data_IF_882827645593
#
_entry.id   IF_882827645593
#
_cell.length_a   1.000
_cell.length_b   1.000
_cell.length_c   1.000
_cell.angle_alpha   90.00
_cell.angle_beta   90.00
_cell.angle_gamma   90.00
#
_symmetry.space_group_name_H-M   'P 1'
#
loop_
_entity.id
_entity.type
_entity.pdbx_description
1 polymer ?
#
# COMPACT_ATOMS: atom_id res chain seq x y z
N UNK A 1 -9.55 -6.47 19.48
CA UNK A 1 -9.22 -5.12 19.08
C UNK A 1 -7.55 -5.32 19.19
N UNK A 2 -6.70 -5.42 18.18
CA UNK A 2 -5.32 -4.99 18.16
C UNK A 2 -4.86 -3.27 17.82
N UNK A 3 -3.98 -2.97 19.34
CA UNK A 3 -3.89 -1.86 19.36
C UNK A 3 -2.81 -1.23 18.19
N UNK A 4 -3.16 -0.50 17.67
CA UNK A 4 -2.30 -0.13 16.47
C UNK A 4 -1.16 0.94 17.02
N UNK A 5 -0.24 0.98 17.52
CA UNK A 5 0.75 1.94 18.18
C UNK A 5 1.06 2.85 17.34
N UNK A 6 0.96 4.32 17.50
CA UNK A 6 1.88 5.37 16.70
C UNK A 6 3.17 5.61 16.66
N UNK A 7 3.40 5.56 15.23
CA UNK A 7 4.93 5.72 14.51
C UNK A 7 5.78 7.00 15.28
N UNK A 8 6.90 6.15 15.51
CA UNK A 8 7.67 7.38 16.28
C UNK A 8 8.91 8.15 15.06
N UNK A 9 8.85 7.64 14.22
CA UNK A 9 9.46 8.63 13.21
C UNK A 9 9.11 8.50 11.59
N UNK A 10 9.06 9.41 10.92
CA UNK A 10 8.57 9.97 8.99
C UNK A 10 8.97 8.54 8.70
N UNK A 11 8.20 7.65 7.95
CA UNK A 11 8.24 6.91 7.03
C UNK A 11 8.15 5.49 7.73
N UNK A 12 7.84 5.67 9.09
CA UNK A 12 7.91 3.98 9.86
C UNK A 12 7.01 3.04 9.46
N UNK A 13 5.58 3.96 9.40
CA UNK A 13 4.14 3.37 8.93
C UNK A 13 3.33 4.15 8.25
N UNK A 14 2.89 3.30 6.80
CA UNK A 14 1.72 3.80 5.93
C UNK A 14 0.42 3.30 5.94
N UNK A 15 -0.48 3.87 5.75
CA UNK A 15 -1.91 2.99 5.75
C UNK A 15 -2.02 2.93 4.20
N UNK A 16 -2.91 1.75 3.67
CA UNK A 16 -2.91 1.69 2.28
C UNK A 16 -4.41 1.56 1.99
N UNK A 17 -5.27 2.27 0.97
CA UNK A 17 -6.60 1.92 0.93
C UNK A 17 -6.67 2.34 -0.38
N UNK A 18 -8.23 1.88 -1.07
CA UNK A 18 -8.35 1.53 -2.50
C UNK A 18 -9.62 2.53 -2.32
N UNK A 19 -9.99 3.90 -3.07
CA UNK A 19 -10.89 4.38 -4.05
C UNK A 19 -11.14 4.10 -5.16
N UNK A 20 -12.06 3.05 -5.61
CA UNK A 20 -13.13 2.55 -6.44
C UNK A 20 -14.21 3.35 -7.26
N UNK A 21 -15.01 4.47 -6.70
CA UNK A 21 -16.11 4.70 -7.06
C UNK A 21 -16.13 6.23 -7.35
N UNK A 22 -14.65 6.55 -8.43
CA UNK A 22 -14.28 7.82 -9.21
C UNK A 22 -15.09 7.90 -10.18
N UNK A 23 -15.66 8.91 -10.58
CA UNK A 23 -16.10 9.48 -12.20
C UNK A 23 -14.12 9.22 -12.98
N UNK A 24 -14.46 8.40 -13.71
CA UNK A 24 -13.36 8.61 -15.37
C UNK A 24 -12.70 10.13 -15.03
N UNK A 25 -11.83 10.36 -15.31
CA UNK A 25 -11.02 11.87 -15.49
C UNK A 25 -9.37 11.19 -15.69
N UNK A 26 -9.12 12.86 -16.62
CA UNK A 26 -8.33 12.69 -17.16
C UNK A 26 -8.10 12.00 -18.93
N UNK A 27 -6.27 12.29 -20.08
CA UNK A 27 -6.57 11.60 -20.75
C UNK A 27 -6.05 10.53 -20.85
N UNK A 28 -5.93 9.23 -19.59
CA UNK A 28 -6.07 7.95 -19.69
C UNK A 28 -7.24 7.32 -18.97
N UNK A 29 -8.76 8.52 -18.50
CA UNK A 29 -9.66 7.80 -18.13
C UNK A 29 -9.44 6.90 -16.70
N UNK A 30 -8.73 7.42 -15.84
CA UNK A 30 -8.42 6.71 -14.71
C UNK A 30 -10.13 6.95 -14.19
N UNK A 31 -9.94 5.86 -13.04
CA UNK A 31 -11.21 5.64 -12.13
C UNK A 31 -11.48 5.16 -10.88
N UNK A 32 -10.16 5.55 -10.45
CA UNK A 32 -9.98 4.60 -8.77
C UNK A 32 -8.49 5.72 -8.64
N UNK A 33 -8.10 5.58 -7.12
CA UNK A 33 -6.96 5.94 -6.41
C UNK A 33 -6.61 4.82 -5.37
N UNK A 34 -5.49 4.75 -5.42
CA UNK A 34 -4.67 3.98 -4.53
C UNK A 34 -4.49 5.03 -3.48
N UNK A 35 -4.95 5.37 -2.21
CA UNK A 35 -5.00 6.18 -0.79
C UNK A 35 -3.90 5.85 -0.43
N UNK A 36 -2.62 6.50 0.27
CA UNK A 36 -1.41 6.26 0.89
C UNK A 36 -1.35 7.09 2.34
N UNK A 37 -1.80 7.00 3.67
CA UNK A 37 -1.45 7.99 4.54
C UNK A 37 0.17 7.44 5.32
N UNK A 38 0.64 8.29 5.36
CA UNK A 38 1.77 8.57 6.39
C UNK A 38 1.08 8.84 8.04
N UNK A 39 1.06 7.71 8.33
CA UNK A 39 0.67 7.53 9.81
C UNK A 39 1.29 8.43 10.60
N UNK A 40 2.73 8.97 10.94
CA UNK A 40 3.59 9.80 11.59
C UNK A 40 2.95 11.40 11.35
N UNK A 41 2.88 11.98 10.10
CA UNK A 41 2.57 13.40 9.75
C UNK A 41 1.25 13.33 9.34
N UNK A 42 -0.13 12.23 9.13
CA UNK A 42 -1.07 12.31 8.85
C UNK A 42 -1.48 12.78 6.84
N UNK A 43 -0.47 12.91 6.61
CA UNK A 43 -0.24 13.32 5.24
C UNK A 43 -0.96 11.98 4.52
N UNK A 44 -1.93 12.50 3.56
CA UNK A 44 -2.34 12.03 1.93
C UNK A 44 -1.73 11.61 1.06
N UNK A 45 -1.66 10.76 0.40
CA UNK A 45 -0.90 10.66 -1.31
C UNK A 45 -1.89 10.07 -2.36
N UNK A 46 -2.35 10.30 -3.44
CA UNK A 46 -3.09 9.67 -3.95
C UNK A 46 -2.37 9.21 -5.08
N UNK A 47 -2.42 7.95 -5.31
CA UNK A 47 -1.80 7.21 -6.65
C UNK A 47 -3.05 6.98 -7.20
N UNK A 48 -3.21 7.87 -9.01
CA UNK A 48 -3.96 7.58 -9.74
C UNK A 48 -3.64 5.81 -10.13
N UNK A 49 -5.15 5.19 -10.85
CA UNK A 49 -5.33 3.85 -10.97
C UNK A 49 -6.64 3.56 -11.42
N UNK A 50 -6.71 2.21 -12.37
CA UNK A 50 -7.92 1.81 -12.76
C UNK A 50 -8.46 0.73 -11.44
N UNK A 51 -9.55 0.86 -11.17
CA UNK A 51 -10.62 -0.16 -10.37
C UNK A 51 -10.45 -1.65 -10.41
N UNK A 52 -9.90 -1.65 -12.03
CA UNK A 52 -9.57 -3.37 -12.48
C UNK A 52 -8.51 -3.50 -12.22
N UNK A 53 -7.20 -2.65 -12.21
CA UNK A 53 -5.93 -3.06 -11.70
C UNK A 53 -5.68 -4.40 -10.77
N UNK A 54 -5.35 -5.30 -11.10
CA UNK A 54 -4.83 -6.30 -10.57
C UNK A 54 -4.01 -6.51 -9.80
N UNK A 55 -3.75 -7.51 -8.29
CA UNK A 55 -2.26 -7.12 -7.31
C UNK A 55 -1.02 -6.95 -7.92
N UNK A 56 -1.05 -7.68 -8.75
CA UNK A 56 0.85 -7.00 -9.62
C UNK A 56 0.94 -5.72 -9.98
N UNK A 57 -0.48 -5.27 -11.10
CA UNK A 57 -0.71 -3.84 -11.03
C UNK A 57 -0.16 -3.04 -10.23
N UNK A 58 -0.91 -3.25 -8.75
CA UNK A 58 -1.02 -2.19 -7.42
C UNK A 58 0.56 -2.71 -7.30
N UNK A 59 0.88 -3.76 -6.70
CA UNK A 59 2.05 -4.03 -6.94
C UNK A 59 3.01 -3.19 -7.43
N UNK A 60 3.22 -3.18 -8.94
CA UNK A 60 3.88 -2.15 -9.17
C UNK A 60 4.25 -0.71 -9.11
N UNK A 61 2.68 -0.49 -9.07
CA UNK A 61 2.44 0.89 -9.30
C UNK A 61 2.92 1.42 -7.42
N UNK A 62 2.47 0.92 -6.49
CA UNK A 62 3.23 0.87 -5.17
C UNK A 62 4.95 1.03 -5.36
N UNK A 63 5.19 0.23 -6.33
CA UNK A 63 6.95 0.42 -6.28
C UNK A 63 7.44 1.40 -6.76
N UNK A 64 6.74 2.11 -8.20
CA UNK A 64 7.54 2.85 -8.80
C UNK A 64 7.21 4.36 -8.74
N UNK A 65 5.42 4.23 -8.17
CA UNK A 65 4.95 5.76 -7.74
C UNK A 65 5.18 5.88 -5.87
N UNK A 66 5.78 5.06 -5.12
CA UNK A 66 5.55 5.06 -3.89
C UNK A 66 7.03 5.28 -3.31
N UNK A 67 7.64 3.97 -3.75
CA UNK A 67 8.86 3.51 -2.60
C UNK A 67 10.35 3.63 -3.57
N UNK A 68 9.91 4.65 -5.12
CA UNK A 68 11.23 4.78 -5.39
C UNK A 68 11.32 6.50 -5.26
N UNK A 69 9.98 7.44 -4.11
CA UNK A 69 9.97 8.73 -4.41
C UNK A 69 10.19 8.64 -2.40
N UNK A 70 10.38 7.78 -1.65
CA UNK A 70 10.08 7.76 -0.70
C UNK A 70 10.74 7.33 0.70
N UNK A 71 11.69 6.00 -0.46
CA UNK A 71 12.29 4.98 0.40
C UNK A 71 11.59 3.91 0.77
N UNK A 72 12.00 3.05 1.64
CA UNK A 72 11.40 1.92 2.29
C UNK A 72 10.68 2.25 3.42
N UNK A 73 9.61 1.63 3.73
CA UNK A 73 8.73 1.64 4.99
C UNK A 73 9.21 0.44 5.96
N UNK A 74 8.52 0.44 7.22
CA UNK A 74 8.91 -0.73 8.09
C UNK A 74 7.32 -1.59 8.35
N UNK A 75 6.41 -0.91 8.08
CA UNK A 75 4.75 -1.17 8.26
C UNK A 75 4.04 -0.79 6.94
N UNK A 76 3.50 -1.34 6.34
CA UNK A 76 2.36 -1.29 5.60
C UNK A 76 1.04 -1.81 6.10
N UNK A 77 0.02 -1.01 6.13
CA UNK A 77 -1.10 -1.45 6.57
C UNK A 77 -2.24 -1.14 5.71
N UNK A 78 -3.06 -2.68 5.23
CA UNK A 78 -3.97 -2.35 4.02
C UNK A 78 -5.56 -2.87 4.77
N UNK A 79 -6.46 -2.98 3.91
CA UNK A 79 -7.90 -3.62 4.36
C UNK A 79 -7.36 -5.13 3.74
N UNK A 80 -8.57 -5.73 3.90
CA UNK A 80 -8.81 -6.85 3.58
C UNK A 80 -8.61 -7.14 1.74
N UNK A 81 -8.64 -6.19 1.10
CA UNK A 81 -8.84 -6.58 -0.47
C UNK A 81 -8.32 -7.46 -1.45
N UNK A 82 -9.05 -8.01 -1.96
CA UNK A 82 -8.46 -9.20 -2.51
C UNK A 82 -6.61 -8.41 -3.26
N UNK A 83 -6.52 -7.65 -3.73
CA UNK A 83 -5.42 -7.12 -4.40
C UNK A 83 -4.46 -6.65 -3.58
N UNK A 84 -4.75 -7.04 -2.37
CA UNK A 84 -3.37 -6.77 -1.30
C UNK A 84 -3.13 -8.13 -0.23
N UNK A 85 -4.29 -9.36 -0.62
CA UNK A 85 -3.77 -10.88 -0.31
C UNK A 85 -3.68 -11.61 -1.06
N UNK A 86 -3.75 -10.90 -2.09
CA UNK A 86 -3.36 -12.17 -3.10
C UNK A 86 -1.81 -12.95 -2.67
N UNK A 87 -1.84 -14.31 -3.53
CA UNK A 87 -0.73 -15.02 -3.24
C UNK A 87 0.85 -14.52 -4.01
N UNK A 88 1.14 -13.26 -4.40
CA UNK A 88 2.02 -12.19 -4.90
C UNK A 88 2.54 -11.64 -3.43
N UNK A 89 1.43 -11.33 -2.61
CA UNK A 89 1.83 -10.25 -1.64
C UNK A 89 2.23 -11.54 -0.87
N UNK A 90 1.80 -12.91 -0.37
CA UNK A 90 2.26 -13.39 0.06
C UNK A 90 3.90 -13.88 -0.03
N UNK A 91 3.82 -14.46 -1.13
CA UNK A 91 5.52 -14.62 -2.21
C UNK A 91 6.28 -13.49 -1.96
N UNK A 92 5.90 -12.06 -2.18
CA UNK A 92 6.95 -11.26 -1.88
C UNK A 92 7.48 -10.41 -0.46
N UNK A 93 6.41 -10.94 0.85
CA UNK A 93 6.71 -10.84 1.98
C UNK A 93 7.68 -12.18 2.09
N UNK A 94 7.87 -13.65 1.89
CA UNK A 94 8.77 -14.49 2.39
C UNK A 94 10.25 -13.92 1.31
N UNK A 95 10.21 -13.71 -0.03
CA UNK A 95 10.98 -12.72 -0.86
C UNK A 95 11.71 -12.01 0.29
N UNK A 96 11.11 -10.83 0.67
CA UNK A 96 12.00 -9.85 1.76
C UNK A 96 11.97 -10.17 3.31
N UNK A 97 11.56 -11.77 3.49
CA UNK A 97 11.83 -11.83 4.80
C UNK A 97 11.06 -10.92 5.60
N UNK A 98 10.15 -10.86 5.58
CA UNK A 98 8.74 -10.20 5.94
C UNK A 98 7.90 -10.72 6.44
N UNK A 99 6.75 -10.36 7.31
CA UNK A 99 5.90 -10.83 8.00
C UNK A 99 4.01 -10.62 7.50
N UNK A 100 3.67 -11.32 6.46
CA UNK A 100 2.13 -11.34 6.08
C UNK A 100 1.18 -11.51 7.11
N UNK A 101 0.55 -10.68 7.47
CA UNK A 101 -0.55 -10.55 8.71
C UNK A 101 -1.89 -10.70 8.05
N UNK A 102 -2.98 -12.13 7.79
CA UNK A 102 -3.94 -11.63 6.93
C UNK A 102 -5.33 -11.04 8.01
N UNK A 103 -4.84 -10.95 9.30
CA UNK A 103 -6.22 -10.39 10.04
C UNK A 103 -5.85 -8.71 9.54
N UNK A 104 -5.02 -7.93 8.83
CA UNK A 104 -4.83 -6.33 8.78
C UNK A 104 -3.19 -6.18 9.34
N UNK A 105 -2.38 -5.54 8.59
CA UNK A 105 -1.17 -5.46 8.78
C UNK A 105 0.02 -6.10 7.19
N UNK A 106 0.03 -5.38 6.63
CA UNK A 106 1.44 -5.78 5.91
C UNK A 106 2.51 -5.70 5.81
N UNK A 107 3.49 -5.80 7.12
CA UNK A 107 4.76 -5.69 7.31
C UNK A 107 5.79 -5.54 6.03
N UNK A 108 6.30 -4.64 5.31
CA UNK A 108 6.87 -4.60 4.47
C UNK A 108 8.60 -4.43 5.27
N UNK A 109 8.99 -4.59 5.85
CA UNK A 109 10.75 -4.27 6.30
C UNK A 109 11.75 -4.94 5.33
N UNK A 110 11.83 -4.01 4.38
CA UNK A 110 13.10 -4.33 3.13
C UNK A 110 13.98 -3.62 4.37
N UNK A 111 14.93 -4.61 4.79
CA UNK A 111 16.24 -4.65 5.22
C UNK A 111 17.18 -4.42 3.91
N UNK A 112 17.66 -2.92 3.64
CA UNK A 112 19.25 -3.87 3.05
C UNK A 112 20.37 -3.56 4.27
#
# INVERSE_FOLDING_TARGET
MIQIQEPKSPCERVHIDWVTALPPGGDRSYNACLLLVYRYSKTPMFLTCHKDNTAMETAITIWNKFISHTGLFQNIISDRDPKFTSALWTNLHNLFGTKYHSQQVTIFKLMF
#
